data_IF_999049859959
#
_entry.id   IF_999049859959
#
_cell.length_a   1.000
_cell.length_b   1.000
_cell.length_c   1.000
_cell.angle_alpha   90.00
_cell.angle_beta   90.00
_cell.angle_gamma   90.00
#
_symmetry.space_group_name_H-M   'P 1'
#
loop_
_entity.id
_entity.type
_entity.pdbx_description
1 polymer ?
#
# COMPACT_ATOMS: atom_id res chain seq x y z
N UNK A 1 3.33 -8.87 7.09
CA UNK A 1 3.84 -8.17 5.83
C UNK A 1 5.12 -7.98 6.94
N UNK A 2 5.26 -6.52 7.45
CA UNK A 2 6.07 -5.49 7.86
C UNK A 2 6.98 -6.32 9.01
N UNK A 3 6.10 -6.86 10.03
CA UNK A 3 7.61 -7.88 11.09
C UNK A 3 7.80 -8.90 10.10
N UNK A 4 7.00 -9.52 9.59
CA UNK A 4 7.92 -10.72 9.35
C UNK A 4 8.96 -11.12 8.31
N UNK A 5 8.95 -9.44 7.74
CA UNK A 5 10.28 -8.93 6.82
C UNK A 5 10.96 -8.10 7.42
N UNK A 6 11.47 -8.06 8.18
CA UNK A 6 12.86 -7.25 9.47
C UNK A 6 13.01 -5.99 9.68
N UNK A 7 11.12 -5.40 9.09
CA UNK A 7 10.35 -4.16 9.60
C UNK A 7 10.87 -3.80 11.57
N UNK A 8 11.09 -5.10 12.08
CA UNK A 8 11.42 -5.74 13.04
C UNK A 8 12.41 -5.08 13.82
N UNK A 9 13.28 -5.47 12.79
CA UNK A 9 14.93 -5.56 12.91
C UNK A 9 15.31 -3.79 12.80
N UNK A 10 14.40 -3.18 11.70
CA UNK A 10 14.72 -1.78 11.80
C UNK A 10 14.02 -0.77 12.91
N UNK A 11 13.12 -1.58 12.82
CA UNK A 11 12.68 -0.73 14.93
C UNK A 11 13.39 -0.62 15.93
N UNK A 12 14.01 -1.60 15.91
CA UNK A 12 15.04 -1.76 16.78
C UNK A 12 15.91 -1.04 16.69
N UNK A 13 16.77 -1.05 15.49
CA UNK A 13 17.71 0.23 15.31
C UNK A 13 17.42 1.68 15.62
N UNK A 14 15.79 1.87 15.66
CA UNK A 14 15.48 3.42 16.28
C UNK A 14 14.93 3.64 17.46
N UNK A 15 14.76 2.20 17.94
CA UNK A 15 14.40 2.34 19.67
C UNK A 15 14.63 3.22 20.42
N UNK A 16 16.18 3.92 20.46
CA UNK A 16 16.35 5.13 21.46
C UNK A 16 15.65 6.25 21.30
N UNK A 17 15.15 6.16 19.86
CA UNK A 17 14.46 7.94 19.33
C UNK A 17 13.10 7.50 20.00
N UNK A 18 12.39 6.77 20.51
CA UNK A 18 10.79 6.70 20.86
C UNK A 18 10.99 5.56 22.53
N UNK A 19 10.47 6.34 23.32
CA UNK A 19 9.91 5.88 24.87
C UNK A 19 9.72 4.30 24.27
N UNK A 20 9.76 3.96 25.53
CA UNK A 20 9.11 2.36 25.37
C UNK A 20 7.42 1.88 25.33
N UNK A 21 6.61 3.35 25.46
CA UNK A 21 5.41 3.28 25.73
C UNK A 21 4.94 3.54 23.82
N UNK A 22 5.54 5.05 23.15
CA UNK A 22 5.60 4.54 21.87
C UNK A 22 5.94 3.67 21.13
N UNK A 23 7.12 3.20 21.17
CA UNK A 23 7.90 1.63 20.62
C UNK A 23 6.42 0.68 20.86
N UNK A 24 5.84 0.60 21.71
CA UNK A 24 4.36 -0.84 22.04
C UNK A 24 3.44 -0.65 21.31
N UNK A 25 3.13 1.12 21.24
CA UNK A 25 1.99 1.59 20.22
C UNK A 25 2.33 1.35 19.07
N UNK A 26 3.78 1.90 18.08
CA UNK A 26 4.01 1.03 16.90
C UNK A 26 3.80 0.03 16.13
N UNK A 27 4.21 -0.70 17.57
CA UNK A 27 4.21 -2.31 17.13
C UNK A 27 3.32 -3.09 16.74
N UNK A 28 1.91 -2.72 17.95
CA UNK A 28 0.97 -2.92 18.03
C UNK A 28 -0.24 -2.33 16.66
N UNK A 29 0.34 -1.23 16.18
CA UNK A 29 -0.30 -0.82 14.63
C UNK A 29 0.79 -1.46 13.68
N UNK A 30 1.52 -1.73 13.88
CA UNK A 30 2.20 -2.77 12.78
C UNK A 30 1.81 -4.06 12.66
N UNK A 31 1.38 -4.99 13.76
CA UNK A 31 0.73 -6.20 13.72
C UNK A 31 -0.71 -6.00 13.20
N UNK A 32 -1.24 -5.14 13.67
CA UNK A 32 -2.89 -4.87 13.16
C UNK A 32 -2.94 -4.55 11.40
N UNK A 33 -1.65 -3.88 11.13
CA UNK A 33 -1.62 -3.40 9.84
C UNK A 33 -1.35 -5.10 9.00
N UNK A 34 -0.32 -6.15 9.90
CA UNK A 34 -0.16 -7.10 9.62
C UNK A 34 -1.16 -8.49 9.39
N UNK A 35 -1.92 -8.38 10.55
CA UNK A 35 -3.22 -9.25 10.38
C UNK A 35 -4.27 -8.58 10.36
N UNK A 36 -4.17 -7.36 9.20
CA UNK A 36 -5.95 -7.14 8.52
C UNK A 36 -5.61 -8.03 7.03
N UNK A 37 -7.09 -8.58 7.06
CA UNK A 37 -7.52 -9.07 5.99
C UNK A 37 -9.29 -8.46 5.62
N UNK A 38 -9.00 -7.82 4.26
CA UNK A 38 -9.97 -7.17 3.30
C UNK A 38 -10.68 -8.21 3.06
N UNK A 39 -11.85 -8.14 3.05
CA UNK A 39 -12.95 -9.40 2.23
C UNK A 39 -13.54 -8.99 1.13
N UNK A 40 -12.59 -9.57 -0.17
CA UNK A 40 -13.09 -8.65 -1.55
C UNK A 40 -14.27 -9.42 -1.95
N UNK A 41 -14.74 -10.01 -1.56
CA UNK A 41 -16.55 -10.22 -2.16
C UNK A 41 -17.02 -9.11 -1.29
N UNK A 42 -16.66 -8.56 -0.52
CA UNK A 42 -17.91 -7.48 -0.21
C UNK A 42 -17.63 -6.40 -0.96
N UNK A 43 -15.82 -6.05 -1.21
CA UNK A 43 -15.51 -4.81 -2.20
C UNK A 43 -15.98 -5.05 -3.40
N UNK A 44 -16.23 -6.18 -4.30
CA UNK A 44 -16.96 -6.63 -5.36
C UNK A 44 -18.56 -6.47 -5.42
N UNK A 45 -19.03 -7.24 -4.24
CA UNK A 45 -20.91 -6.73 -4.05
C UNK A 45 -21.51 -5.01 -4.39
N UNK A 46 -20.10 -4.13 -3.46
CA UNK A 46 -19.97 -2.53 -3.64
C UNK A 46 -20.73 -2.22 -4.65
N UNK A 47 -20.54 -2.67 -6.22
CA UNK A 47 -20.41 -2.09 -7.77
C UNK A 47 -19.46 -0.91 -7.63
N UNK A 48 -18.82 -0.74 -7.01
CA UNK A 48 -18.42 0.89 -7.11
C UNK A 48 -17.14 0.16 -8.49
N UNK A 49 -16.93 1.37 -9.60
CA UNK A 49 -15.57 1.84 -10.11
C UNK A 49 -14.75 1.57 -9.27
N UNK A 50 -13.60 0.79 -9.15
CA UNK A 50 -12.23 0.94 -8.92
C UNK A 50 -10.55 1.06 -9.62
N UNK A 51 -10.35 2.40 -9.07
CA UNK A 51 -9.05 2.25 -10.46
C UNK A 51 -7.58 2.30 -9.47
N UNK A 52 -7.00 1.45 -9.70
CA UNK A 52 -5.42 1.14 -9.39
C UNK A 52 -3.94 1.97 -9.74
N UNK A 53 -3.51 2.76 -9.26
CA UNK A 53 -2.63 3.66 -9.93
C UNK A 53 -0.98 2.76 -8.90
N UNK A 54 -0.27 2.53 -10.02
CA UNK A 54 0.82 1.69 -9.83
C UNK A 54 2.05 2.32 -10.38
N UNK A 55 2.88 2.56 -9.22
CA UNK A 55 4.38 3.36 -9.73
C UNK A 55 5.13 2.13 -11.01
N UNK A 56 5.74 2.28 -11.95
CA UNK A 56 6.28 1.37 -12.60
C UNK A 56 7.48 0.64 -11.74
N UNK A 57 8.06 1.44 -10.72
CA UNK A 57 9.33 0.84 -9.72
C UNK A 57 8.94 0.97 -8.81
N UNK A 58 8.00 0.57 -8.09
CA UNK A 58 7.28 0.10 -7.08
C UNK A 58 8.09 -1.30 -6.43
N UNK A 59 8.55 -1.18 -5.38
CA UNK A 59 9.18 -2.62 -4.47
C UNK A 59 8.47 -3.06 -3.70
N UNK A 60 7.75 -2.60 -2.99
CA UNK A 60 6.65 -2.65 -1.98
C UNK A 60 5.28 -3.37 -2.24
N UNK A 61 4.82 -3.12 -3.73
CA UNK A 61 3.77 -3.61 -4.15
C UNK A 61 3.86 -5.09 -4.66
N UNK A 62 3.58 -6.19 -4.49
CA UNK A 62 3.61 -7.44 -5.44
C UNK A 62 2.83 -7.19 -6.66
N UNK A 63 3.19 -7.43 -7.99
CA UNK A 63 2.73 -7.66 -9.25
C UNK A 63 1.17 -8.41 -8.57
N UNK A 64 1.62 -9.69 -8.42
CA UNK A 64 1.32 -10.69 -8.15
C UNK A 64 -0.16 -10.48 -7.40
N UNK A 65 0.38 -10.01 -6.01
CA UNK A 65 -1.06 -9.32 -5.51
C UNK A 65 -2.12 -8.74 -5.61
N UNK A 66 -1.42 -7.48 -6.78
CA UNK A 66 -2.41 -6.91 -7.75
C UNK A 66 -3.65 -7.63 -8.63
N UNK A 67 -2.79 -8.36 -9.41
CA UNK A 67 -3.38 -9.22 -10.38
C UNK A 67 -4.53 -10.16 -9.18
N UNK A 68 -4.16 -10.97 -8.78
CA UNK A 68 -5.12 -11.61 -7.76
C UNK A 68 -6.09 -10.86 -7.06
N UNK A 69 -6.28 -9.87 -6.93
CA UNK A 69 -6.81 -8.64 -6.57
C UNK A 69 -8.21 -8.67 -7.64
N UNK A 70 -7.45 -7.91 -8.96
CA UNK A 70 -8.18 -7.30 -10.26
C UNK A 70 -8.85 -9.52 -10.09
N UNK A 71 -9.01 -10.26 -10.28
CA UNK A 71 -9.40 -11.46 -10.95
C UNK A 71 -10.78 -11.31 -10.09
N UNK A 72 -9.98 -10.97 -8.51
CA UNK A 72 -11.91 -10.88 -7.82
C UNK A 72 -12.75 -9.43 -7.69
N UNK A 73 -11.55 -8.72 -8.14
CA UNK A 73 -12.51 -7.19 -7.84
C UNK A 73 -12.20 -6.56 -8.87
N UNK A 74 -13.16 -6.66 -10.48
CA UNK A 74 -12.88 -5.73 -11.71
C UNK A 74 -11.96 -4.74 -10.83
N UNK A 75 -10.97 -4.03 -11.52
CA UNK A 75 -10.47 -2.73 -11.48
C UNK A 75 -9.58 -2.49 -12.69
N UNK A 76 -9.30 -1.53 -13.24
CA UNK A 76 -8.66 -0.53 -13.95
C UNK A 76 -7.51 0.21 -13.27
N UNK A 77 -6.42 -0.20 -14.07
CA UNK A 77 -4.95 -0.02 -13.88
C UNK A 77 -3.70 0.94 -14.11
N UNK A 78 -3.51 1.61 -13.86
CA UNK A 78 -2.97 3.27 -14.27
C UNK A 78 -1.43 2.70 -14.07
N UNK A 79 -0.70 3.00 -14.81
CA UNK A 79 0.71 2.88 -14.19
C UNK A 79 1.62 3.94 -14.78
N UNK A 80 2.14 4.63 -13.45
CA UNK A 80 3.02 5.54 -13.37
C UNK A 80 4.20 5.23 -13.75
N UNK A 81 4.97 6.07 -15.14
CA UNK A 81 6.13 5.87 -15.67
C UNK A 81 7.42 6.55 -14.36
N UNK A 82 8.59 5.30 -14.52
CA UNK A 82 9.87 6.30 -13.47
C UNK A 82 9.54 6.43 -12.31
N UNK A 83 8.14 5.89 -11.38
CA UNK A 83 7.97 6.29 -10.11
C UNK A 83 7.75 5.05 -8.74
N UNK A 84 8.42 5.41 -8.10
CA UNK A 84 7.94 3.60 -6.98
C UNK A 84 6.49 4.35 -6.24
N UNK A 85 6.94 3.75 -4.63
CA UNK A 85 5.64 3.54 -4.10
C UNK A 85 4.92 5.07 -3.71
N UNK A 86 6.15 5.66 -3.45
CA UNK A 86 5.35 6.95 -2.95
C UNK A 86 4.93 7.72 -4.15
N UNK A 87 4.14 7.73 -4.72
CA UNK A 87 4.36 8.61 -6.19
C UNK A 87 3.82 10.05 -5.61
N UNK A 88 3.25 10.11 -4.70
CA UNK A 88 2.41 11.54 -4.22
C UNK A 88 3.08 12.58 -4.00
N UNK A 89 4.52 11.61 -3.52
CA UNK A 89 6.27 12.53 -3.40
C UNK A 89 6.95 12.48 -4.69
N UNK A 90 7.23 11.29 -5.53
CA UNK A 90 7.57 11.37 -6.14
C UNK A 90 7.28 11.88 -7.90
N UNK A 91 6.68 11.93 -8.16
CA UNK A 91 5.61 12.76 -9.06
C UNK A 91 3.69 12.97 -9.17
N UNK A 92 4.20 14.32 -8.08
CA UNK A 92 2.52 15.00 -7.68
C UNK A 92 1.68 15.07 -8.95
N UNK A 93 2.44 15.77 -9.94
CA UNK A 93 2.23 16.31 -11.14
C UNK A 93 1.33 15.59 -11.56
N UNK A 94 1.99 14.34 -12.30
CA UNK A 94 1.68 12.98 -12.89
C UNK A 94 0.36 12.55 -12.37
N UNK A 95 0.25 12.52 -11.11
CA UNK A 95 -0.05 11.65 -10.20
C UNK A 95 -1.86 12.87 -10.15
N UNK A 96 -1.75 13.84 -9.94
CA UNK A 96 -2.58 14.81 -10.37
C UNK A 96 -3.59 14.90 -11.36
N UNK A 97 -2.88 14.94 -12.70
CA UNK A 97 -3.36 14.55 -13.83
C UNK A 97 -4.40 13.19 -14.18
N UNK A 98 -3.71 12.58 -13.15
CA UNK A 98 -3.99 10.72 -13.71
C UNK A 98 -5.47 10.84 -13.26
N UNK A 99 -5.41 11.77 -12.03
CA UNK A 99 -6.86 11.71 -10.89
C UNK A 99 -7.88 12.03 -11.60
N UNK A 100 -7.58 13.18 -12.24
CA UNK A 100 -8.60 14.07 -12.74
C UNK A 100 -9.02 13.28 -14.18
N UNK A 101 -8.23 12.88 -15.00
CA UNK A 101 -8.98 12.05 -15.91
C UNK A 101 -9.70 10.60 -15.26
N UNK A 102 -9.49 10.19 -14.67
CA UNK A 102 -10.01 9.11 -13.43
C UNK A 102 -11.73 9.68 -13.18
N UNK A 103 -11.39 10.79 -12.30
CA UNK A 103 -12.71 11.59 -11.88
C UNK A 103 -13.39 11.79 -13.18
#
# INVERSE_FOLDING_TARGET
FIIKYGLHRRLLGIKNAFSEEEDLVMLNDLEACNNYQLDLSDLKNLGIPISIILGDKDRLVDLKAVNNFIEIVPSQIYTMNDVGHFSFLEDPIELSNLISKIV
#
